data_IF_104007753790
#
_entry.id   IF_104007753790
#
_cell.length_a   1.000
_cell.length_b   1.000
_cell.length_c   1.000
_cell.angle_alpha   90.00
_cell.angle_beta   90.00
_cell.angle_gamma   90.00
#
_symmetry.space_group_name_H-M   'P 1'
#
loop_
_entity.id
_entity.type
_entity.pdbx_description
1 polymer ?
#
# COMPACT_ATOMS: atom_id res chain seq x y z
N UNK A 1 15.27 14.23 -25.47
CA UNK A 1 14.66 13.29 -24.36
C UNK A 1 15.75 12.90 -23.26
N UNK A 2 15.23 14.01 -21.87
CA UNK A 2 16.10 13.86 -20.85
C UNK A 2 15.54 12.24 -19.90
N UNK A 3 15.95 11.48 -19.98
CA UNK A 3 16.54 10.52 -19.73
C UNK A 3 15.18 10.36 -18.67
N UNK A 4 13.97 9.47 -18.78
CA UNK A 4 12.72 8.65 -17.90
C UNK A 4 13.29 8.22 -16.73
N UNK A 5 15.11 7.32 -17.19
CA UNK A 5 15.43 7.11 -15.74
C UNK A 5 15.93 7.23 -14.54
N UNK A 6 16.43 8.62 -15.41
CA UNK A 6 17.16 9.26 -14.27
C UNK A 6 15.78 9.75 -13.31
N UNK A 7 15.11 10.38 -13.68
CA UNK A 7 13.60 10.78 -13.31
C UNK A 7 13.23 9.91 -11.99
N UNK A 8 13.29 8.57 -12.48
CA UNK A 8 12.78 7.37 -11.55
C UNK A 8 13.79 7.11 -10.99
N UNK A 9 14.92 7.36 -10.85
CA UNK A 9 15.44 6.63 -9.59
C UNK A 9 15.94 7.62 -8.94
N UNK A 10 16.00 9.06 -9.48
CA UNK A 10 15.58 10.53 -8.36
C UNK A 10 14.72 10.41 -7.52
N UNK A 11 13.13 10.16 -8.01
CA UNK A 11 12.01 9.57 -7.19
C UNK A 11 11.87 8.65 -5.89
N UNK A 12 12.91 7.45 -6.09
CA UNK A 12 13.27 6.37 -5.14
C UNK A 12 13.89 6.85 -4.11
N UNK A 13 14.87 7.90 -4.85
CA UNK A 13 16.07 7.88 -3.64
C UNK A 13 15.74 9.46 -2.63
N UNK A 14 14.74 10.35 -3.06
CA UNK A 14 13.80 11.22 -2.24
C UNK A 14 12.72 10.21 -1.24
N UNK A 15 12.22 9.33 -2.00
CA UNK A 15 11.54 8.56 -1.18
C UNK A 15 12.06 7.98 0.12
N UNK A 16 12.94 7.29 -0.54
CA UNK A 16 14.57 6.74 1.24
C UNK A 16 14.49 7.42 1.72
N UNK A 17 15.35 9.14 1.16
CA UNK A 17 15.46 9.96 2.75
C UNK A 17 14.00 10.72 3.29
N UNK A 18 12.76 10.21 2.78
CA UNK A 18 11.59 10.27 3.38
C UNK A 18 11.73 9.43 4.48
N UNK A 19 11.81 8.34 4.09
CA UNK A 19 11.37 7.35 4.75
C UNK A 19 12.41 7.01 5.92
N UNK A 20 13.52 7.18 5.75
CA UNK A 20 14.93 7.16 7.08
C UNK A 20 14.79 8.55 7.73
N UNK A 21 14.21 9.41 7.54
CA UNK A 21 13.53 10.68 8.42
C UNK A 21 12.75 10.31 9.17
N UNK A 22 11.60 9.98 9.10
CA UNK A 22 10.39 9.36 9.38
C UNK A 22 11.00 8.40 10.52
N UNK A 23 11.54 7.27 10.27
CA UNK A 23 12.10 6.36 11.19
C UNK A 23 12.92 6.86 12.28
N UNK A 24 14.06 7.89 11.75
CA UNK A 24 14.68 8.50 13.00
C UNK A 24 13.65 9.33 13.90
N UNK A 25 13.21 10.00 13.46
CA UNK A 25 12.05 10.92 14.16
C UNK A 25 10.83 10.53 14.23
N UNK A 26 10.36 8.68 14.58
CA UNK A 26 9.38 8.53 14.76
C UNK A 26 8.58 8.78 16.10
N UNK A 27 7.58 9.16 16.60
CA UNK A 27 7.32 9.02 17.89
C UNK A 27 7.01 8.05 18.64
N UNK A 28 6.91 8.10 20.02
CA UNK A 28 6.36 7.21 20.70
C UNK A 28 5.06 6.75 20.28
N UNK A 29 5.26 5.42 20.38
CA UNK A 29 3.36 4.85 19.68
C UNK A 29 3.36 3.70 21.29
N UNK A 30 2.03 3.62 21.61
CA UNK A 30 1.44 2.93 22.43
C UNK A 30 2.02 1.48 22.56
N UNK A 31 2.49 1.12 23.77
CA UNK A 31 3.87 -0.24 24.11
C UNK A 31 2.71 -1.70 23.22
N UNK A 32 0.86 -1.60 23.61
CA UNK A 32 0.30 -2.71 22.44
C UNK A 32 0.86 -2.77 21.28
N UNK A 33 0.20 -1.61 20.55
CA UNK A 33 0.79 -1.51 18.96
C UNK A 33 2.32 -1.47 18.73
N UNK A 34 3.45 -1.37 19.37
CA UNK A 34 4.29 -1.40 19.26
C UNK A 34 4.59 -3.14 19.32
N UNK A 35 4.72 -3.74 19.74
CA UNK A 35 4.81 -5.48 19.95
C UNK A 35 4.06 -6.08 19.26
N UNK A 36 2.34 -5.51 18.88
CA UNK A 36 1.60 -5.87 17.51
C UNK A 36 2.78 -5.89 16.23
N UNK A 37 2.91 -4.67 15.63
CA UNK A 37 4.02 -4.49 14.67
C UNK A 37 4.94 -5.16 14.60
N UNK A 38 5.62 -5.41 15.60
CA UNK A 38 6.93 -6.06 15.31
C UNK A 38 6.55 -7.70 15.39
N UNK A 39 5.98 -8.17 16.28
CA UNK A 39 5.00 -9.07 15.82
C UNK A 39 4.67 -9.90 14.46
N UNK A 40 4.52 -9.12 13.79
CA UNK A 40 3.79 -8.91 12.37
C UNK A 40 5.06 -8.94 11.62
N UNK A 41 5.65 -8.24 11.62
CA UNK A 41 7.49 -8.10 10.80
C UNK A 41 7.68 -9.29 11.24
N UNK A 42 8.09 -9.86 11.64
CA UNK A 42 8.86 -11.28 12.22
C UNK A 42 8.08 -12.32 11.13
N UNK A 43 7.25 -12.37 11.03
CA UNK A 43 6.16 -13.14 10.08
C UNK A 43 6.74 -13.19 8.79
N UNK A 44 7.71 -11.80 8.78
CA UNK A 44 8.42 -11.41 6.97
C UNK A 44 9.33 -11.09 6.74
N UNK A 45 9.88 -10.51 7.88
CA UNK A 45 11.65 -9.91 7.97
C UNK A 45 12.57 -11.19 9.01
N UNK A 46 13.53 -11.12 8.26
CA UNK A 46 14.78 -11.73 9.39
C UNK A 46 15.10 -11.10 10.67
N UNK A 47 15.33 -11.40 11.33
CA UNK A 47 15.66 -10.61 12.91
C UNK A 47 15.80 -9.54 13.30
N UNK A 48 17.28 -9.16 12.14
CA UNK A 48 17.91 -7.85 12.06
C UNK A 48 17.09 -6.87 11.85
N UNK A 49 15.85 -7.22 10.77
CA UNK A 49 15.11 -6.10 10.08
C UNK A 49 13.61 -6.09 10.91
N UNK A 50 13.51 -6.85 11.66
CA UNK A 50 11.73 -6.60 12.58
C UNK A 50 11.17 -5.27 12.61
N UNK A 51 12.29 -4.22 12.95
CA UNK A 51 12.11 -2.94 13.22
C UNK A 51 12.57 -1.72 12.21
N UNK A 52 12.66 -2.35 10.99
CA UNK A 52 13.51 -1.62 10.05
C UNK A 52 12.62 -1.64 8.36
N UNK A 53 12.09 -3.37 8.32
CA UNK A 53 12.23 -4.01 7.37
C UNK A 53 10.60 -3.27 6.52
N UNK A 54 9.88 -3.12 7.22
CA UNK A 54 8.57 -2.59 6.76
C UNK A 54 8.55 -0.63 6.42
N UNK A 55 9.81 0.00 6.88
CA UNK A 55 10.03 0.93 7.12
C UNK A 55 10.52 2.13 6.07
N UNK A 56 11.64 1.29 5.40
CA UNK A 56 12.54 1.53 4.17
C UNK A 56 11.57 0.94 2.82
N UNK A 57 12.23 1.73 1.36
CA UNK A 57 11.54 1.23 0.37
C UNK A 57 12.63 0.45 0.05
N UNK A 58 12.47 -1.02 -0.85
CA UNK A 58 13.44 -2.31 -0.84
C UNK A 58 14.57 -1.37 -2.04
N UNK A 59 15.44 -2.49 -2.75
CA UNK A 59 16.27 -2.14 -4.09
C UNK A 59 15.69 -1.75 -5.17
N UNK A 60 15.76 -1.04 -5.50
CA UNK A 60 14.90 -0.46 -7.09
C UNK A 60 15.06 -1.35 -7.95
N UNK A 61 13.81 -1.72 -8.26
CA UNK A 61 13.87 -3.23 -9.75
C UNK A 61 12.47 -2.47 -9.94
N UNK A 62 13.06 -1.96 -11.57
CA UNK A 62 12.28 -1.59 -12.38
C UNK A 62 11.62 -2.55 -13.37
N UNK A 63 12.04 -3.47 -13.29
CA UNK A 63 11.39 -4.69 -13.74
C UNK A 63 9.72 -4.95 -13.00
N UNK A 64 9.91 -5.08 -11.49
CA UNK A 64 8.61 -5.16 -10.55
C UNK A 64 7.76 -4.09 -10.68
N UNK A 65 8.54 -2.57 -10.83
CA UNK A 65 7.40 -1.52 -11.18
C UNK A 65 6.51 -1.50 -12.73
N UNK A 66 7.40 -2.35 -13.25
CA UNK A 66 6.98 -2.30 -15.01
C UNK A 66 5.68 -3.41 -14.94
N UNK A 67 6.06 -4.57 -14.33
CA UNK A 67 5.49 -5.43 -14.21
C UNK A 67 3.88 -5.06 -13.24
N UNK A 68 3.88 -4.37 -12.35
CA UNK A 68 2.83 -3.76 -11.55
C UNK A 68 2.01 -2.62 -12.35
N UNK A 69 2.66 -1.70 -13.11
CA UNK A 69 1.97 -1.06 -14.25
C UNK A 69 1.37 -1.56 -15.27
N UNK A 70 1.67 -2.98 -15.60
CA UNK A 70 0.54 -3.28 -16.61
C UNK A 70 -0.42 -3.69 -16.03
N UNK A 71 -0.53 -4.59 -14.90
CA UNK A 71 -1.53 -4.71 -13.71
C UNK A 71 -2.53 -4.20 -13.91
N UNK A 72 -2.34 -2.54 -14.06
CA UNK A 72 -3.21 -1.57 -14.00
C UNK A 72 -3.58 -1.00 -15.40
N UNK A 73 -4.56 -2.03 -15.66
CA UNK A 73 -5.59 -1.79 -16.66
C UNK A 73 -7.11 -1.57 -16.81
N UNK A 74 -7.51 -0.99 -17.77
CA UNK A 74 -9.05 -0.62 -17.61
C UNK A 74 -9.68 -2.58 -18.22
N UNK A 75 -8.93 -3.01 -18.47
CA UNK A 75 -9.22 -4.78 -18.35
C UNK A 75 -9.57 -5.45 -16.95
N UNK A 76 -8.50 -4.68 -16.02
CA UNK A 76 -8.48 -5.33 -14.80
C UNK A 76 -8.77 -4.76 -13.46
N UNK A 77 -9.32 -3.57 -13.83
CA UNK A 77 -9.83 -2.68 -12.63
C UNK A 77 -11.10 -3.46 -12.30
N UNK A 78 -11.27 -3.00 -11.01
CA UNK A 78 -12.72 -2.68 -10.57
C UNK A 78 -12.83 -1.85 -9.38
N UNK A 79 -13.96 -1.18 -10.12
CA UNK A 79 -14.51 0.44 -9.88
C UNK A 79 -15.73 -0.02 -8.78
N UNK A 80 -15.96 0.52 -7.43
CA UNK A 80 -16.76 0.89 -6.84
C UNK A 80 -16.93 2.12 -6.75
N UNK A 81 -18.23 1.87 -6.65
CA UNK A 81 -19.11 3.47 -6.66
C UNK A 81 -20.14 3.51 -5.53
N UNK A 82 -20.06 4.08 -4.41
CA UNK A 82 -20.99 3.95 -3.11
C UNK A 82 -21.36 5.51 -3.14
N UNK A 83 -22.56 6.06 -3.07
CA UNK A 83 -23.49 7.05 -2.91
C UNK A 83 -25.15 6.80 -1.89
N UNK A 84 -25.33 8.01 -1.27
CA UNK A 84 -26.66 7.31 -0.48
C UNK A 84 -27.82 7.37 -1.89
N UNK A 85 -27.11 7.81 -3.10
CA UNK A 85 -28.33 8.49 -4.36
C UNK A 85 -28.75 6.82 -4.77
N UNK A 86 -28.68 5.72 -4.36
CA UNK A 86 -28.52 4.22 -4.56
C UNK A 86 -29.51 3.43 -4.36
N UNK A 87 -29.99 4.15 -2.73
CA UNK A 87 -30.59 3.42 -1.79
C UNK A 87 -32.22 3.40 -2.28
N UNK A 88 -32.82 1.92 -2.30
CA UNK A 88 -33.66 1.11 -3.27
C UNK A 88 -33.44 1.06 -4.32
N UNK A 89 -31.98 1.02 -5.26
CA UNK A 89 -32.11 1.03 -6.58
C UNK A 89 -30.94 -0.13 -6.40
N UNK A 90 -30.36 -0.56 -5.79
CA UNK A 90 -29.79 -1.94 -5.39
C UNK A 90 -30.69 -3.42 -5.28
N UNK A 91 -29.85 -3.98 -5.75
CA UNK A 91 -30.68 -5.43 -6.24
C UNK A 91 -29.88 -6.43 -5.35
N UNK A 92 -29.12 -6.49 -4.76
CA UNK A 92 -28.29 -7.50 -4.19
C UNK A 92 -28.28 -6.96 -2.56
N UNK A 93 -28.32 -8.05 -1.78
CA UNK A 93 -27.60 -7.65 -0.39
C UNK A 93 -26.62 -8.38 0.24
N UNK A 94 -25.57 -8.15 0.99
CA UNK A 94 -24.51 -8.67 1.25
C UNK A 94 -25.20 -9.64 3.05
N UNK A 95 -24.65 -10.71 2.74
CA UNK A 95 -25.63 -12.03 4.13
C UNK A 95 -24.91 -11.24 5.03
N UNK A 96 -23.93 -10.87 5.81
CA UNK A 96 -23.53 -10.63 6.74
C UNK A 96 -23.72 -9.12 7.45
N UNK A 97 -23.81 -7.94 7.08
CA UNK A 97 -23.41 -7.07 7.11
C UNK A 97 -25.15 -6.56 6.89
N UNK A 98 -25.71 -7.26 5.43
CA UNK A 98 -27.06 -6.47 4.63
C UNK A 98 -26.30 -5.34 3.79
N UNK A 99 -25.09 -5.30 3.72
CA UNK A 99 -24.94 -4.30 2.69
C UNK A 99 -25.71 -4.13 1.28
N UNK A 100 -26.40 -2.75 1.19
CA UNK A 100 -27.06 -3.03 -0.19
C UNK A 100 -26.11 -2.95 -1.38
N UNK A 101 -26.10 -3.68 -2.52
CA UNK A 101 -25.47 -3.65 -3.66
C UNK A 101 -25.66 -3.94 -5.08
N UNK A 102 -25.34 -3.91 -6.32
CA UNK A 102 -25.40 -3.91 -7.47
C UNK A 102 -24.05 -4.18 -8.00
N UNK A 103 -23.94 -5.03 -9.10
CA UNK A 103 -22.61 -5.59 -10.24
C UNK A 103 -23.38 -5.38 -11.60
N UNK A 104 -22.56 -4.15 -12.23
CA UNK A 104 -22.43 -4.71 -13.44
C UNK A 104 -21.34 -4.87 -13.96
#
# INVERSE_FOLDING_TARGET
MLNTNIFRFNLLMKLAAICETAFHYQDKIRPIDYVVNVAFNMQFYPPKEWLVGSSFPSKFNPGVIQSALKELSSYTVRIFWESTKFEGFTDSVEPWYGTAYTVE
#
